data_IF_662881198168
#
_entry.id   IF_662881198168
#
_cell.length_a   1.000
_cell.length_b   1.000
_cell.length_c   1.000
_cell.angle_alpha   90.00
_cell.angle_beta   90.00
_cell.angle_gamma   90.00
#
_symmetry.space_group_name_H-M   'P 1'
#
loop_
_entity.id
_entity.type
_entity.pdbx_description
1 polymer ?
#
# COMPACT_ATOMS: atom_id res chain seq x y z
N UNK A 1 25.21 -16.43 20.16
CA UNK A 1 24.07 -15.12 19.73
C UNK A 1 22.90 -15.91 19.88
N UNK A 2 21.71 -15.15 20.84
CA UNK A 2 20.19 -15.33 21.18
C UNK A 2 19.69 -14.95 19.77
N UNK A 3 19.10 -15.57 19.16
CA UNK A 3 18.45 -15.61 17.55
C UNK A 3 17.50 -14.51 18.17
N UNK A 4 17.51 -13.45 17.57
CA UNK A 4 16.69 -12.46 17.58
C UNK A 4 15.38 -12.35 16.95
N UNK A 5 14.65 -12.70 17.92
CA UNK A 5 13.25 -12.71 17.28
C UNK A 5 12.69 -11.77 16.45
N UNK A 6 12.25 -12.19 14.89
CA UNK A 6 11.54 -11.41 14.22
C UNK A 6 10.27 -11.40 14.29
N UNK A 7 10.30 -9.32 14.61
CA UNK A 7 8.82 -9.07 15.23
C UNK A 7 7.77 -9.52 13.65
N UNK A 8 6.67 -10.15 13.70
CA UNK A 8 6.13 -9.86 12.48
C UNK A 8 5.32 -9.00 11.98
N UNK A 9 4.93 -8.58 11.00
CA UNK A 9 3.91 -7.57 10.38
C UNK A 9 2.97 -7.99 9.57
N UNK A 10 2.14 -6.95 9.68
CA UNK A 10 1.03 -7.13 8.38
C UNK A 10 1.42 -6.30 7.10
N UNK A 11 0.74 -7.12 5.69
CA UNK A 11 1.38 -6.43 4.34
C UNK A 11 -0.48 -5.90 4.80
N UNK A 12 -0.84 -4.71 4.58
CA UNK A 12 -2.11 -4.28 3.99
C UNK A 12 -2.46 -3.84 2.44
N UNK A 13 -3.43 -4.49 2.32
CA UNK A 13 -4.00 -4.11 0.60
C UNK A 13 -5.15 -3.85 0.37
N UNK A 14 -5.69 -3.11 -0.07
CA UNK A 14 -6.95 -2.41 -0.43
C UNK A 14 -7.23 -2.75 -1.88
N UNK A 15 -8.29 -3.27 -2.52
CA UNK A 15 -8.20 -3.50 -3.81
C UNK A 15 -9.62 -3.87 -4.27
N UNK A 16 -9.99 -3.31 -5.76
CA UNK A 16 -10.98 -3.71 -6.44
C UNK A 16 -11.10 -3.93 -8.01
N UNK A 17 -11.19 -5.43 -8.28
CA UNK A 17 -11.08 -5.45 -9.79
C UNK A 17 -9.72 -5.44 -10.39
N UNK A 18 -8.78 -6.04 -9.72
CA UNK A 18 -7.43 -6.01 -9.63
C UNK A 18 -6.91 -7.95 -10.34
N UNK A 19 -7.61 -8.46 -10.79
CA UNK A 19 -7.28 -9.81 -11.75
C UNK A 19 -6.74 -9.58 -12.08
N UNK A 20 -6.32 -8.75 -12.91
CA UNK A 20 -4.99 -8.49 -13.88
C UNK A 20 -3.23 -8.57 -13.06
N UNK A 21 -3.49 -7.74 -12.09
CA UNK A 21 -2.32 -7.74 -11.51
C UNK A 21 -1.86 -8.70 -10.14
N UNK A 22 -2.91 -9.04 -9.83
CA UNK A 22 -3.30 -9.90 -8.35
C UNK A 22 -2.05 -11.04 -8.17
N UNK A 23 -2.30 -11.85 -8.90
CA UNK A 23 -1.46 -13.09 -9.01
C UNK A 23 -0.02 -12.63 -9.08
N UNK A 24 0.68 -11.76 -9.92
CA UNK A 24 1.75 -11.29 -10.02
C UNK A 24 2.27 -10.12 -8.72
N UNK A 25 1.38 -9.75 -8.52
CA UNK A 25 1.65 -8.89 -7.04
C UNK A 25 1.78 -9.61 -5.65
N UNK A 26 1.19 -10.76 -5.41
CA UNK A 26 1.20 -11.33 -4.52
C UNK A 26 2.47 -12.25 -4.39
N UNK A 27 2.79 -12.66 -5.54
CA UNK A 27 3.67 -13.71 -5.89
C UNK A 27 4.82 -12.64 -5.94
N UNK A 28 5.14 -11.70 -6.19
CA UNK A 28 6.08 -10.80 -6.10
C UNK A 28 6.56 -10.59 -4.08
N UNK A 29 5.40 -10.05 -3.40
CA UNK A 29 5.39 -10.16 -2.30
C UNK A 29 6.05 -11.33 -1.37
N UNK A 30 5.44 -12.50 -1.57
CA UNK A 30 6.45 -13.74 -1.09
C UNK A 30 7.60 -14.14 -1.69
N UNK A 31 7.74 -13.57 -2.61
CA UNK A 31 9.39 -14.08 -3.51
C UNK A 31 10.35 -13.48 -2.21
N UNK A 32 10.07 -11.82 -2.30
CA UNK A 32 10.73 -11.15 -1.51
C UNK A 32 10.81 -10.85 0.12
N UNK A 33 10.02 -11.35 0.75
CA UNK A 33 9.18 -11.32 1.86
C UNK A 33 10.12 -12.84 2.88
N UNK A 34 10.72 -14.07 1.76
CA UNK A 34 11.14 -14.93 2.13
C UNK A 34 10.64 -15.61 3.17
N UNK A 35 11.47 -16.06 4.07
CA UNK A 35 11.54 -16.54 5.50
C UNK A 35 10.71 -15.57 6.77
N UNK A 36 10.64 -14.36 6.12
CA UNK A 36 10.40 -13.31 7.41
C UNK A 36 8.77 -13.32 7.75
N UNK A 37 8.72 -13.47 9.14
CA UNK A 37 7.10 -13.79 9.80
C UNK A 37 5.93 -12.66 9.31
N UNK A 38 5.25 -12.68 8.38
CA UNK A 38 4.33 -11.94 7.66
C UNK A 38 2.93 -12.39 7.93
N UNK A 39 1.62 -11.56 7.75
CA UNK A 39 0.61 -11.80 7.23
C UNK A 39 0.12 -11.05 5.68
N UNK A 40 -0.93 -11.10 5.12
CA UNK A 40 -1.26 -10.25 4.63
C UNK A 40 -2.90 -10.07 4.45
N UNK A 41 -3.34 -8.94 4.52
CA UNK A 41 -4.75 -8.38 5.12
C UNK A 41 -4.93 -7.80 3.83
N UNK A 42 -5.88 -8.47 3.24
CA UNK A 42 -6.63 -8.12 1.77
C UNK A 42 -8.27 -7.53 2.00
N UNK A 43 -8.33 -6.15 2.57
CA UNK A 43 -9.61 -5.04 2.10
C UNK A 43 -9.82 -5.27 0.69
N UNK A 44 -11.09 -5.84 0.48
CA UNK A 44 -11.51 -6.20 -0.87
C UNK A 44 -12.89 -4.81 -1.00
N UNK A 45 -13.11 -4.19 -1.95
CA UNK A 45 -14.07 -2.82 -1.91
C UNK A 45 -14.86 -2.81 -3.19
N UNK A 46 -15.68 -4.23 -3.29
CA UNK A 46 -16.53 -4.57 -4.25
C UNK A 46 -15.82 -5.20 -5.52
N UNK A 47 -15.11 -6.04 -5.95
CA UNK A 47 -14.53 -6.56 -6.90
C UNK A 47 -15.62 -7.59 -7.42
N UNK A 48 -15.58 -7.43 -8.92
CA UNK A 48 -16.81 -8.13 -9.54
C UNK A 48 -16.62 -9.66 -10.63
N UNK A 49 -14.74 -9.00 -10.65
CA UNK A 49 -13.83 -10.11 -11.16
C UNK A 49 -13.71 -11.04 -10.15
N UNK A 50 -11.92 -11.81 -10.87
CA UNK A 50 -11.57 -12.90 -10.04
C UNK A 50 -10.79 -12.40 -8.99
N UNK A 51 -10.36 -10.97 -8.67
CA UNK A 51 -9.29 -10.77 -7.60
C UNK A 51 -9.54 -11.16 -6.31
N UNK A 52 -10.19 -11.67 -5.75
CA UNK A 52 -10.72 -12.03 -4.17
C UNK A 52 -10.36 -14.03 -4.35
N UNK A 53 -11.01 -14.46 -5.66
CA UNK A 53 -10.54 -15.86 -5.97
C UNK A 53 -8.80 -16.17 -6.38
N UNK A 54 -8.33 -14.76 -6.84
CA UNK A 54 -6.31 -14.95 -6.65
C UNK A 54 -6.34 -14.87 -5.24
N UNK A 55 -6.43 -13.87 -4.42
CA UNK A 55 -5.76 -13.42 -3.20
C UNK A 55 -6.06 -15.09 -2.55
N UNK A 56 -7.56 -15.42 -2.41
CA UNK A 56 -7.50 -16.72 -1.30
C UNK A 56 -6.60 -17.77 -1.68
N UNK A 57 -5.45 -17.70 -2.41
CA UNK A 57 -4.54 -18.81 -2.82
C UNK A 57 -3.48 -18.34 -1.83
N UNK A 58 -3.46 -17.07 -2.03
CA UNK A 58 -2.14 -16.49 -0.52
C UNK A 58 -2.51 -16.07 0.60
N UNK A 59 -3.93 -15.66 0.73
CA UNK A 59 -4.43 -15.42 2.44
C UNK A 59 -5.52 -15.75 2.99
N UNK A 60 -6.38 -15.84 3.88
CA UNK A 60 -7.35 -16.09 4.47
C UNK A 60 -7.85 -14.99 5.03
N UNK A 61 -6.97 -14.01 5.31
CA UNK A 61 -7.42 -12.60 5.59
C UNK A 61 -7.77 -11.80 4.59
N UNK A 62 -9.24 -12.23 4.30
CA UNK A 62 -9.88 -11.29 3.08
C UNK A 62 -11.01 -10.82 3.79
N UNK A 63 -11.56 -9.56 3.77
CA UNK A 63 -12.38 -8.59 4.62
C UNK A 63 -13.21 -7.47 3.49
N UNK A 64 -14.52 -7.58 3.59
CA UNK A 64 -15.11 -6.83 2.75
C UNK A 64 -15.05 -5.30 3.02
N UNK A 65 -15.15 -3.98 2.60
CA UNK A 65 -15.31 -2.90 3.17
C UNK A 65 -16.41 -2.24 1.91
N UNK A 66 -17.44 -1.84 2.29
CA UNK A 66 -18.37 -1.11 1.77
C UNK A 66 -17.88 0.31 1.08
N UNK A 67 -17.57 0.32 -0.34
CA UNK A 67 -17.15 1.69 -0.75
C UNK A 67 -17.89 2.79 -0.51
N UNK A 68 -17.46 3.75 -0.01
CA UNK A 68 -17.83 5.44 0.72
C UNK A 68 -16.72 6.42 -0.24
N UNK A 69 -16.86 6.32 -0.98
CA UNK A 69 -15.77 6.90 -1.88
C UNK A 69 -14.62 7.97 -0.83
N UNK A 70 -13.70 7.24 -0.29
CA UNK A 70 -13.00 7.76 0.89
C UNK A 70 -11.69 6.01 0.86
N UNK A 71 -10.75 6.77 0.39
CA UNK A 71 -9.47 6.05 0.20
C UNK A 71 -8.65 5.25 1.56
N UNK A 72 -8.89 6.84 2.20
CA UNK A 72 -8.16 6.77 3.74
C UNK A 72 -8.99 6.00 4.57
N UNK A 73 -9.95 6.19 4.29
CA UNK A 73 -11.37 5.07 4.62
C UNK A 73 -10.85 3.19 4.79
N UNK A 74 -11.04 3.43 3.51
CA UNK A 74 -11.12 1.81 3.21
C UNK A 74 -9.12 1.28 3.74
N UNK A 75 -8.36 2.02 3.77
CA UNK A 75 -7.21 1.69 4.09
C UNK A 75 -6.62 1.48 5.63
N UNK A 76 -7.59 3.08 6.63
CA UNK A 76 -7.63 2.70 8.01
C UNK A 76 -8.45 1.29 8.23
N UNK A 77 -9.61 1.34 7.84
CA UNK A 77 -9.90 -0.79 8.04
C UNK A 77 -9.25 -1.16 7.63
N UNK A 78 -8.38 -1.69 6.93
CA UNK A 78 -7.02 -2.81 6.55
C UNK A 78 -5.81 -2.84 7.88
N UNK A 79 -6.09 -1.50 8.61
CA UNK A 79 -5.09 -1.64 9.50
C UNK A 79 -5.77 -2.02 10.74
N UNK A 80 -6.59 -1.81 11.12
CA UNK A 80 -7.28 -2.47 12.07
C UNK A 80 -8.17 -4.03 11.88
N UNK A 81 -8.18 -4.49 10.80
CA UNK A 81 -8.14 -5.88 10.33
C UNK A 81 -6.80 -6.68 10.63
N UNK A 82 -5.55 -5.73 10.56
CA UNK A 82 -4.13 -6.72 11.03
C UNK A 82 -4.23 -7.23 12.09
N UNK A 83 -3.17 -7.87 12.80
CA UNK A 83 -2.75 -8.51 13.95
C UNK A 83 -2.00 -8.31 13.86
N UNK A 84 -0.76 -7.49 13.51
CA UNK A 84 0.37 -7.08 14.16
C UNK A 84 0.44 -5.30 13.90
N UNK A 85 0.69 -4.63 15.11
CA UNK A 85 1.15 -3.12 14.87
C UNK A 85 1.98 -2.41 13.92
N UNK A 86 3.08 -3.15 13.26
CA UNK A 86 3.86 -2.78 12.21
C UNK A 86 3.01 -3.34 10.73
N UNK A 87 2.74 -2.29 10.21
CA UNK A 87 2.39 -2.50 8.55
C UNK A 87 3.33 -1.87 7.82
N UNK A 88 3.00 -2.63 6.72
CA UNK A 88 3.46 -2.40 5.09
C UNK A 88 2.17 -2.04 4.24
N UNK A 89 2.01 -1.07 3.67
CA UNK A 89 1.05 -1.04 2.98
C UNK A 89 1.82 -0.99 1.38
N UNK A 90 1.04 -1.60 0.81
CA UNK A 90 1.19 -2.15 -0.80
C UNK A 90 -0.08 -1.64 -1.99
N UNK A 91 0.12 -1.15 -3.01
CA UNK A 91 -1.35 -1.35 -3.82
C UNK A 91 -0.95 -2.78 -5.11
N UNK A 92 -2.41 -3.16 -5.29
CA UNK A 92 -2.17 -4.06 -6.02
C UNK A 92 -1.38 -4.06 -7.66
N UNK A 93 -0.86 -2.91 -7.99
CA UNK A 93 -0.08 -2.63 -9.41
C UNK A 93 1.04 -2.62 -8.58
N UNK A 94 1.42 -2.37 -7.74
CA UNK A 94 2.77 -2.12 -6.99
C UNK A 94 3.93 -3.21 -6.96
N UNK A 95 4.74 -3.88 -7.88
CA UNK A 95 5.53 -5.54 -7.55
C UNK A 95 6.55 -5.17 -7.33
N UNK A 96 6.69 -5.87 -6.05
CA UNK A 96 8.06 -5.99 -4.78
C UNK A 96 9.51 -6.07 -6.04
N UNK A 97 10.25 -5.72 -6.11
CA UNK A 97 11.54 -6.15 -6.90
C UNK A 97 12.34 -6.53 -6.02
N UNK A 98 12.89 -5.93 -5.19
CA UNK A 98 13.57 -5.90 -4.51
C UNK A 98 13.09 -5.44 -2.73
N UNK A 99 13.63 -6.30 -1.41
CA UNK A 99 13.74 -5.85 -0.31
C UNK A 99 14.83 -6.67 0.42
N UNK A 100 15.47 -5.82 1.19
CA UNK A 100 16.36 -6.54 2.55
C UNK A 100 15.55 -6.71 3.36
N UNK A 101 14.73 -7.87 3.97
CA UNK A 101 13.96 -7.63 5.31
C UNK A 101 14.85 -7.61 6.64
N UNK A 102 16.13 -7.51 6.33
CA UNK A 102 16.50 -6.77 7.53
C UNK A 102 16.47 -5.47 8.04
N UNK A 103 16.09 -4.89 6.56
CA UNK A 103 15.37 -2.99 7.52
C UNK A 103 14.11 -2.82 8.24
N UNK A 104 13.31 -4.34 7.98
CA UNK A 104 12.49 -4.29 9.10
C UNK A 104 12.45 -4.43 10.31
N UNK A 105 13.30 -5.18 10.71
CA UNK A 105 14.18 -5.24 12.14
C UNK A 105 14.93 -4.17 12.12
N UNK A 106 16.06 -3.59 11.39
CA UNK A 106 16.14 -2.30 11.84
C UNK A 106 15.45 -1.13 12.29
N UNK A 107 14.38 -1.04 11.11
CA UNK A 107 13.18 0.49 11.46
C UNK A 107 12.44 0.17 12.89
N UNK A 108 12.10 -1.12 13.04
CA UNK A 108 11.66 -1.47 14.50
C UNK A 108 12.29 -1.34 15.50
N UNK A 109 13.68 -1.73 15.73
CA UNK A 109 14.54 -1.09 16.78
C UNK A 109 15.08 0.14 17.11
N UNK A 110 15.56 0.59 15.74
CA UNK A 110 16.54 1.71 15.94
C UNK A 110 15.17 3.00 15.85
N UNK A 111 13.95 2.50 14.91
CA UNK A 111 13.15 3.90 14.51
C UNK A 111 11.99 3.87 15.07
N UNK A 112 11.43 3.04 16.53
CA UNK A 112 10.56 3.23 16.56
C UNK A 112 9.12 4.03 16.15
N UNK A 113 9.31 5.31 16.22
CA UNK A 113 8.52 6.23 16.46
C UNK A 113 8.70 6.92 15.05
N UNK A 114 9.16 6.27 13.47
CA UNK A 114 9.34 6.99 12.36
C UNK A 114 8.53 5.96 11.26
N UNK A 115 8.75 6.60 10.34
CA UNK A 115 7.74 6.36 8.76
C UNK A 115 8.64 5.66 7.89
N UNK A 116 8.53 4.73 7.89
CA UNK A 116 9.55 4.07 6.52
C UNK A 116 9.06 4.83 5.41
N UNK A 117 10.18 4.71 4.36
CA UNK A 117 9.41 5.25 2.80
C UNK A 117 10.57 4.08 2.28
N UNK A 118 9.36 3.53 0.99
CA UNK A 118 9.74 2.80 -0.22
C UNK A 118 9.97 3.41 -1.69
N UNK A 119 11.18 3.08 -2.24
CA UNK A 119 11.05 3.69 -3.57
C UNK A 119 9.97 2.94 -4.49
N UNK A 120 9.48 3.48 -5.01
CA UNK A 120 8.43 3.20 -6.07
C UNK A 120 9.03 3.75 -7.56
N UNK A 121 9.18 2.57 -8.20
CA UNK A 121 9.50 3.17 -9.82
C UNK A 121 7.69 2.90 -10.85
N UNK A 122 7.75 4.43 -11.51
CA UNK A 122 6.50 4.23 -12.37
C UNK A 122 6.87 4.74 -13.63
N UNK A 123 6.49 3.21 -14.25
CA UNK A 123 6.50 3.18 -15.69
C UNK A 123 5.36 4.37 -16.07
N UNK A 124 5.71 4.83 -17.25
CA UNK A 124 4.83 5.71 -18.18
C UNK A 124 5.35 5.77 -19.70
N UNK A 125 4.39 5.91 -20.77
CA UNK A 125 4.81 5.94 -22.11
C UNK A 125 4.65 7.26 -22.45
N UNK A 126 5.42 8.31 -22.82
CA UNK A 126 5.86 9.58 -23.15
C UNK A 126 6.40 9.55 -24.80
N UNK A 127 5.61 9.93 -25.76
CA UNK A 127 5.80 9.61 -26.62
C UNK A 127 6.26 9.01 -27.86
N UNK A 128 5.55 7.82 -27.64
CA UNK A 128 5.61 6.10 -27.88
C UNK A 128 7.10 5.88 -27.17
N UNK A 129 7.63 6.12 -26.18
CA UNK A 129 9.02 5.98 -25.44
C UNK A 129 8.79 5.72 -24.20
N UNK A 130 9.05 4.12 -23.38
CA UNK A 130 8.69 3.93 -22.03
C UNK A 130 9.98 4.60 -21.56
N UNK A 131 9.34 5.11 -19.92
CA UNK A 131 9.94 6.16 -19.52
C UNK A 131 9.60 5.76 -17.87
N UNK A 132 10.58 5.64 -17.20
CA UNK A 132 10.77 5.44 -15.89
C UNK A 132 11.35 6.62 -14.62
N UNK A 133 10.08 6.90 -13.77
CA UNK A 133 10.69 8.12 -12.75
C UNK A 133 10.44 7.04 -11.69
N UNK A 134 11.74 7.55 -10.04
CA UNK A 134 11.29 6.83 -9.29
C UNK A 134 11.02 7.99 -8.14
N UNK A 135 9.82 7.99 -7.31
CA UNK A 135 9.57 8.46 -5.91
C UNK A 135 9.84 7.82 -4.79
N UNK A 136 9.57 8.22 -3.68
CA UNK A 136 9.62 8.02 -2.41
C UNK A 136 7.96 8.09 -1.62
N UNK A 137 7.54 6.94 -1.26
CA UNK A 137 6.36 7.01 -0.88
C UNK A 137 5.91 6.18 0.74
N UNK A 138 5.60 6.58 1.59
CA UNK A 138 5.28 6.47 2.65
C UNK A 138 4.43 5.36 3.16
N UNK A 139 4.69 3.86 3.33
CA UNK A 139 4.70 2.68 3.36
C UNK A 139 4.59 1.75 4.58
N UNK A 140 5.78 1.77 5.71
CA UNK A 140 5.82 1.17 6.36
C UNK A 140 5.70 2.06 7.90
N UNK A 141 4.82 1.46 8.76
CA UNK A 141 4.55 1.89 9.78
C UNK A 141 3.81 1.57 10.70
N UNK A 142 3.93 2.15 12.49
CA UNK A 142 3.09 1.31 13.50
C UNK A 142 1.70 2.06 13.17
N UNK A 143 0.66 1.05 12.84
CA UNK A 143 -0.64 1.73 13.44
C UNK A 143 -1.56 2.77 14.77
N UNK A 144 -0.21 2.08 15.73
CA UNK A 144 -0.73 2.61 17.13
C UNK A 144 -0.64 4.24 16.75
N UNK A 145 0.53 4.12 16.27
CA UNK A 145 1.51 5.63 15.94
C UNK A 145 0.84 6.76 14.93
N UNK A 146 0.21 5.87 13.64
CA UNK A 146 -0.04 6.50 12.46
C UNK A 146 -1.45 5.86 11.66
N UNK A 147 -2.18 6.62 11.07
CA UNK A 147 -2.99 6.25 10.25
C UNK A 147 -3.45 7.36 9.12
N UNK A 148 -3.74 7.23 7.96
CA UNK A 148 -4.49 7.76 6.62
C UNK A 148 -5.11 8.36 7.02
N UNK A 149 -4.97 9.76 6.00
CA UNK A 149 -6.01 11.32 6.50
C UNK A 149 -5.95 11.36 4.20
N UNK A 150 -7.45 12.02 4.41
CA UNK A 150 -8.55 12.51 3.31
C UNK A 150 -8.44 11.73 2.42
N UNK A 151 -9.86 11.40 1.48
CA UNK A 151 -10.18 10.83 0.91
C UNK A 151 -9.86 11.06 -0.49
N UNK A 152 -9.00 11.14 -0.66
CA UNK A 152 -7.75 10.99 -1.90
C UNK A 152 -6.61 11.51 -1.73
N UNK A 153 -5.63 11.51 -2.48
CA UNK A 153 -4.01 11.48 -2.59
C UNK A 153 -4.00 11.49 -0.83
N UNK A 154 -4.49 10.56 -0.09
CA UNK A 154 -4.23 9.56 1.06
C UNK A 154 -2.89 9.64 1.50
N UNK A 155 -2.69 10.43 3.13
CA UNK A 155 -1.35 10.67 3.56
C UNK A 155 -1.21 10.01 5.25
N UNK A 156 0.00 9.83 5.26
CA UNK A 156 0.51 9.12 6.24
C UNK A 156 0.32 10.30 7.50
N UNK A 157 -0.32 9.98 8.89
CA UNK A 157 -0.63 11.27 9.78
C UNK A 157 -0.18 10.38 11.12
N UNK A 158 0.42 11.33 12.01
CA UNK A 158 0.94 11.29 13.31
C UNK A 158 -0.40 11.10 14.07
N UNK A 159 -1.18 10.38 14.62
CA UNK A 159 -1.73 10.44 15.42
C UNK A 159 -2.21 11.45 16.83
N UNK A 160 -0.59 11.85 17.24
CA UNK A 160 -0.35 12.81 18.17
C UNK A 160 -0.37 14.24 17.59
N UNK A 161 -0.86 14.53 16.41
CA UNK A 161 -0.36 15.70 15.68
C UNK A 161 0.84 16.13 15.08
N UNK A 162 1.80 15.25 15.65
CA UNK A 162 2.91 16.36 15.59
C UNK A 162 4.39 15.40 14.65
N UNK A 163 4.97 16.34 14.25
CA UNK A 163 6.19 16.22 12.87
C UNK A 163 6.75 14.62 12.94
N UNK A 164 6.80 13.81 12.08
CA UNK A 164 7.34 12.71 12.26
C UNK A 164 8.92 12.54 11.63
N UNK A 165 9.67 11.44 11.72
CA UNK A 165 11.12 11.02 10.98
C UNK A 165 10.51 10.20 9.77
N UNK A 166 11.64 10.01 8.66
CA UNK A 166 10.87 9.44 7.51
C UNK A 166 12.12 8.84 7.37
N UNK A 167 12.03 7.30 7.42
CA UNK A 167 13.93 6.77 7.22
C UNK A 167 13.49 5.92 5.89
N UNK A 168 14.25 5.55 5.01
CA UNK A 168 14.47 4.65 3.64
C UNK A 168 14.88 3.40 3.90
N UNK A 169 13.84 2.63 3.09
CA UNK A 169 13.95 1.11 4.00
C UNK A 169 14.47 0.62 2.42
N UNK A 170 15.09 -0.17 1.82
CA UNK A 170 15.90 -0.84 0.69
C UNK A 170 14.62 -1.38 -0.19
N UNK A 171 13.54 -1.35 0.11
CA UNK A 171 12.30 -1.99 -0.69
C UNK A 171 12.01 -1.22 -1.64
N UNK A 172 11.90 -1.45 -2.91
CA UNK A 172 11.44 -1.29 -4.39
C UNK A 172 10.51 -1.74 -4.61
N UNK A 173 9.54 -1.24 -5.61
CA UNK A 173 8.28 -1.18 -6.35
C UNK A 173 8.24 -0.62 -7.33
N UNK A 174 7.76 -1.65 -8.53
CA UNK A 174 7.63 -1.83 -9.73
C UNK A 174 6.12 -0.57 -9.89
N UNK A 175 5.58 0.23 -10.02
CA UNK A 175 4.39 0.81 -10.34
C UNK A 175 4.08 0.57 -11.88
N UNK A 176 2.91 -0.30 -12.27
CA UNK A 176 2.59 -0.42 -13.58
C UNK A 176 1.24 0.48 -13.85
N UNK A 177 0.53 1.26 -12.75
CA UNK A 177 -0.62 2.08 -12.31
C UNK A 177 -0.57 3.05 -13.56
N UNK A 178 0.21 3.07 -14.51
CA UNK A 178 0.07 3.82 -16.17
C UNK A 178 -0.38 3.37 -17.28
N UNK A 179 -0.37 2.00 -17.29
CA UNK A 179 -0.89 0.57 -18.42
C UNK A 179 -1.70 0.40 -18.95
N UNK A 180 -2.77 1.30 -18.50
CA UNK A 180 -4.33 1.23 -18.49
C UNK A 180 -4.54 1.58 -20.23
N UNK A 181 -5.81 0.98 -20.38
CA UNK A 181 -6.55 1.84 -21.85
C UNK A 181 -6.76 3.34 -21.64
N UNK A 182 -7.15 4.33 -22.32
CA UNK A 182 -7.38 5.17 -21.84
C UNK A 182 -8.58 5.59 -21.62
N UNK A 183 -9.31 4.62 -21.44
CA UNK A 183 -11.01 4.18 -21.04
C UNK A 183 -10.59 4.22 -19.81
N UNK A 184 -9.79 3.42 -19.33
CA UNK A 184 -9.40 2.84 -17.69
C UNK A 184 -8.77 4.03 -17.32
N UNK A 185 -7.69 4.74 -17.79
CA UNK A 185 -7.02 6.22 -17.21
C UNK A 185 -8.44 7.08 -17.31
N UNK A 186 -8.98 7.69 -18.02
CA UNK A 186 -10.17 8.39 -18.05
C UNK A 186 -11.01 8.03 -16.97
N UNK A 187 -11.65 6.64 -17.29
CA UNK A 187 -12.18 6.27 -15.62
C UNK A 187 -11.95 6.69 -13.75
N UNK A 188 -10.50 6.53 -14.36
CA UNK A 188 -9.32 6.60 -13.05
C UNK A 188 -9.34 8.10 -12.78
N UNK A 189 -9.48 8.50 -13.77
CA UNK A 189 -9.49 10.04 -13.51
C UNK A 189 -10.65 10.62 -13.14
N UNK A 190 -11.35 10.63 -13.58
CA UNK A 190 -12.76 11.43 -13.47
C UNK A 190 -13.35 10.98 -12.11
N UNK A 191 -13.11 9.79 -11.38
CA UNK A 191 -13.27 9.43 -10.22
C UNK A 191 -12.82 10.08 -9.32
N UNK A 192 -11.30 10.57 -9.58
CA UNK A 192 -10.42 11.24 -8.98
C UNK A 192 -10.61 12.72 -8.51
N UNK A 193 -11.08 12.88 -9.81
CA UNK A 193 -11.21 14.46 -10.13
C UNK A 193 -12.86 14.77 -9.11
N UNK A 194 -13.62 13.77 -9.29
CA UNK A 194 -14.99 14.36 -8.48
C UNK A 194 -14.42 13.93 -6.77
N UNK A 195 -13.68 13.56 -6.35
CA UNK A 195 -13.04 13.32 -4.95
C UNK A 195 -12.62 13.98 -4.38
N UNK A 196 -11.92 14.70 -5.32
CA UNK A 196 -10.79 16.05 -5.04
C UNK A 196 -11.88 16.96 -4.82
N UNK A 197 -12.84 17.38 -5.76
CA UNK A 197 -13.68 18.47 -5.43
C UNK A 197 -15.27 18.28 -4.67
N UNK A 198 -15.18 16.83 -3.61
CA UNK A 198 -15.56 17.00 -2.56
C UNK A 198 -14.89 17.17 -1.77
N UNK A 199 -14.08 17.14 -1.25
CA UNK A 199 -12.78 17.53 -0.22
C UNK A 199 -12.74 18.48 -0.19
N UNK A 200 -12.72 19.44 -1.49
CA UNK A 200 -12.32 20.86 -1.35
C UNK A 200 -13.69 21.51 -0.91
N UNK A 201 -14.72 20.81 -0.82
CA UNK A 201 -16.22 21.69 -0.65
C UNK A 201 -16.40 21.38 0.97
N UNK A 202 -15.67 20.45 1.47
CA UNK A 202 -16.04 20.17 3.14
C UNK A 202 -14.59 20.96 3.57
N UNK A 203 -13.45 21.14 2.78
CA UNK A 203 -12.43 22.30 3.53
C UNK A 203 -12.43 23.55 3.23
N UNK A 204 -13.22 24.49 3.43
CA UNK A 204 -13.22 26.02 2.97
C UNK A 204 -12.28 26.34 3.77
N UNK A 205 -11.21 27.45 3.07
CA UNK A 205 -9.76 28.20 3.79
C UNK A 205 -10.25 28.36 5.35
#
# INVERSE_FOLDING_TARGET
MKGQTMTPISICIIAKNEEKHMETFLSSIKKQMGNYPYEIVLVDTGSTDRTVAIAKKYTDKIFSFKWVQDFSAARNYSLDCASYDWILVLDCDEYVTSFDTRDISRMISDFPDAVGMISRRNHYEMNGTDSVYTDQVERFFNRRLYHYDFPIHEQVRARSGQPYERVELSLTAEHQGYSGSSEEMKKKADRNNELLLKMLEKTPD
#
